data_IF_150034851724
#
_entry.id   IF_150034851724
#
_cell.length_a   1.000
_cell.length_b   1.000
_cell.length_c   1.000
_cell.angle_alpha   90.00
_cell.angle_beta   90.00
_cell.angle_gamma   90.00
#
_symmetry.space_group_name_H-M   'P 1'
#
loop_
_entity.id
_entity.type
_entity.pdbx_description
1 polymer ?
#
# COMPACT_ATOMS: atom_id res chain seq x y z
N UNK A 1 43.42 -60.03 -10.50
CA UNK A 1 43.17 -59.68 -9.64
C UNK A 1 42.46 -58.07 -9.15
N UNK A 2 41.50 -58.07 -9.33
CA UNK A 2 40.67 -57.09 -10.07
C UNK A 2 39.85 -56.79 -8.27
N UNK A 3 40.01 -55.85 -7.54
CA UNK A 3 39.47 -55.48 -6.58
C UNK A 3 38.61 -54.08 -7.35
N UNK A 4 37.24 -54.45 -6.72
CA UNK A 4 36.30 -53.28 -7.22
C UNK A 4 35.71 -53.02 -5.52
N UNK A 5 36.32 -51.14 -5.61
CA UNK A 5 36.23 -50.86 -4.38
C UNK A 5 34.39 -50.14 -4.63
N UNK A 6 33.47 -50.68 -3.74
CA UNK A 6 32.03 -50.04 -3.90
C UNK A 6 31.87 -48.94 -3.01
N UNK A 7 31.61 -47.76 -3.81
CA UNK A 7 31.24 -46.71 -3.25
C UNK A 7 29.91 -46.73 -2.79
N UNK A 8 29.71 -46.52 -1.45
CA UNK A 8 28.48 -46.40 -0.90
C UNK A 8 27.95 -44.99 -0.85
N UNK A 9 27.31 -44.87 -1.39
CA UNK A 9 26.66 -43.28 -1.54
C UNK A 9 25.93 -42.91 -0.03
N UNK A 10 26.40 -41.91 0.59
CA UNK A 10 25.74 -41.63 1.90
C UNK A 10 24.86 -40.33 1.49
N UNK A 11 23.38 -41.00 1.64
CA UNK A 11 22.22 -40.53 0.88
C UNK A 11 22.23 -39.25 2.34
N UNK A 12 22.69 -38.22 2.61
CA UNK A 12 22.12 -37.02 3.95
C UNK A 12 20.43 -37.05 3.27
N UNK A 13 19.97 -37.43 4.06
CA UNK A 13 18.32 -37.25 3.98
C UNK A 13 18.23 -36.10 4.98
N UNK A 14 17.86 -34.89 4.62
CA UNK A 14 18.00 -33.67 5.40
C UNK A 14 15.98 -34.10 5.82
N UNK A 15 15.83 -34.45 6.82
CA UNK A 15 15.01 -34.75 7.92
C UNK A 15 14.70 -32.94 8.03
N UNK A 16 14.46 -31.85 7.32
CA UNK A 16 14.03 -30.78 8.06
C UNK A 16 12.55 -31.18 8.65
N UNK A 17 12.76 -31.49 9.88
CA UNK A 17 11.33 -31.55 11.05
C UNK A 17 10.37 -31.08 10.68
N UNK A 18 9.23 -31.53 10.62
CA UNK A 18 7.84 -30.56 9.84
C UNK A 18 7.88 -29.13 11.42
N UNK A 19 8.58 -29.38 12.20
CA UNK A 19 8.23 -28.57 12.91
C UNK A 19 8.57 -26.73 13.15
N UNK A 20 10.22 -27.34 12.33
CA UNK A 20 10.86 -26.06 11.90
C UNK A 20 10.31 -25.43 10.76
N UNK A 21 9.68 -25.87 9.55
CA UNK A 21 8.58 -25.50 8.64
C UNK A 21 7.62 -25.00 9.03
N UNK A 22 6.69 -25.49 9.81
CA UNK A 22 5.71 -24.56 10.55
C UNK A 22 6.05 -23.24 11.69
N UNK A 23 6.74 -23.42 11.87
CA UNK A 23 7.60 -22.27 12.92
C UNK A 23 8.10 -21.22 12.16
N UNK A 24 8.75 -21.22 10.93
CA UNK A 24 9.01 -20.45 9.66
C UNK A 24 7.95 -19.57 9.05
N UNK A 25 7.13 -20.90 8.64
CA UNK A 25 5.56 -20.21 8.23
C UNK A 25 4.66 -19.38 9.37
N UNK A 26 4.69 -19.79 10.27
CA UNK A 26 4.48 -19.14 11.63
C UNK A 26 5.12 -17.54 12.06
N UNK A 27 6.18 -17.42 11.47
CA UNK A 27 7.04 -15.88 11.91
C UNK A 27 6.69 -15.19 10.88
N UNK A 28 6.54 -15.63 9.50
CA UNK A 28 6.48 -14.98 8.19
C UNK A 28 5.19 -14.37 8.28
N UNK A 29 4.19 -14.90 9.05
CA UNK A 29 2.69 -15.03 8.76
C UNK A 29 2.65 -13.42 10.01
N UNK A 30 3.37 -13.20 10.77
CA UNK A 30 3.54 -12.74 12.36
C UNK A 30 4.33 -10.98 11.63
N UNK A 31 5.08 -11.28 10.63
CA UNK A 31 6.02 -10.12 10.17
C UNK A 31 5.32 -9.42 9.16
N UNK A 32 4.22 -10.02 8.55
CA UNK A 32 3.16 -9.01 7.22
C UNK A 32 2.06 -8.55 7.93
N UNK A 33 2.48 -7.30 8.01
CA UNK A 33 1.77 -5.88 8.01
C UNK A 33 0.36 -6.10 8.15
N UNK A 34 -0.58 -6.25 8.61
CA UNK A 34 -2.26 -6.32 8.18
C UNK A 34 -2.31 -5.52 7.02
N UNK A 35 -2.99 -6.00 5.59
CA UNK A 35 -3.22 -5.27 4.58
C UNK A 35 -4.42 -4.33 4.96
N UNK A 36 -4.19 -3.51 5.22
CA UNK A 36 -5.85 -2.17 5.55
C UNK A 36 -6.50 -2.82 4.28
N UNK A 37 -8.12 -3.46 4.49
CA UNK A 37 -9.38 -3.79 3.48
C UNK A 37 -9.62 -1.82 2.90
N UNK A 38 -9.89 -2.47 1.43
CA UNK A 38 -9.92 -1.35 0.69
C UNK A 38 -11.63 -0.84 1.26
N UNK A 39 -11.93 0.60 0.91
CA UNK A 39 -13.19 1.13 1.34
C UNK A 39 -14.35 0.62 0.70
N UNK A 40 -14.23 -0.24 -0.12
CA UNK A 40 -15.40 -1.02 -1.09
C UNK A 40 -16.00 -0.39 -1.81
N UNK A 41 -15.77 1.15 -1.87
CA UNK A 41 -16.28 1.97 -3.01
C UNK A 41 -15.53 1.68 -4.86
N UNK A 42 -16.13 1.71 -5.67
CA UNK A 42 -16.06 1.92 -7.10
C UNK A 42 -15.06 3.01 -6.88
N UNK A 43 -13.94 2.74 -8.05
CA UNK A 43 -13.14 3.93 -8.10
C UNK A 43 -13.77 5.28 -8.60
N UNK A 44 -14.39 5.06 -9.62
CA UNK A 44 -15.52 6.57 -10.06
C UNK A 44 -15.94 7.07 -9.09
N UNK A 45 -16.39 6.34 -7.69
CA UNK A 45 -17.32 6.84 -6.75
C UNK A 45 -16.05 7.89 -6.05
N UNK A 46 -14.80 7.16 -5.37
CA UNK A 46 -13.97 7.09 -5.04
C UNK A 46 -13.62 9.12 -5.61
N UNK A 47 -13.21 8.81 -7.25
CA UNK A 47 -13.01 10.33 -8.02
C UNK A 47 -13.81 10.58 -7.86
N UNK A 48 -15.48 10.74 -7.55
CA UNK A 48 -16.00 11.81 -7.75
C UNK A 48 -16.25 12.39 -6.10
N UNK A 49 -16.22 12.17 -4.96
CA UNK A 49 -15.94 11.91 -3.81
C UNK A 49 -14.56 13.14 -3.47
N UNK A 50 -13.38 12.66 -4.18
CA UNK A 50 -12.49 13.74 -4.44
C UNK A 50 -12.82 14.80 -5.22
N UNK A 51 -13.63 14.94 -6.13
CA UNK A 51 -13.82 15.58 -7.03
C UNK A 51 -14.62 17.08 -6.69
N UNK A 52 -15.28 16.15 -5.45
CA UNK A 52 -16.46 17.59 -5.20
C UNK A 52 -15.98 18.71 -4.33
N UNK A 53 -14.59 18.54 -4.05
CA UNK A 53 -14.15 19.64 -3.43
C UNK A 53 -12.95 20.03 -4.11
N UNK A 54 -11.74 19.35 -5.34
CA UNK A 54 -10.79 19.20 -5.57
C UNK A 54 -11.56 19.50 -7.36
N UNK A 55 -12.53 19.44 -7.93
CA UNK A 55 -12.35 19.13 -9.10
C UNK A 55 -12.38 17.88 -9.96
N UNK A 56 -12.92 17.75 -11.20
CA UNK A 56 -12.85 16.86 -11.87
C UNK A 56 -11.77 16.72 -12.47
N UNK A 57 -11.01 17.93 -12.89
CA UNK A 57 -9.56 17.99 -13.20
C UNK A 57 -9.04 18.24 -12.47
N UNK A 58 -9.12 18.04 -10.59
CA UNK A 58 -7.89 18.22 -9.25
C UNK A 58 -7.63 19.81 -9.78
N UNK A 59 -7.60 20.96 -10.31
CA UNK A 59 -7.43 22.23 -10.21
C UNK A 59 -8.32 23.10 -9.40
N UNK A 60 -9.27 22.85 -8.97
CA UNK A 60 -9.99 23.49 -8.49
C UNK A 60 -9.71 23.56 -6.81
N UNK A 61 -9.65 25.11 -6.47
CA UNK A 61 -9.33 25.37 -4.94
C UNK A 61 -10.82 26.00 -4.42
N UNK A 62 -11.13 25.44 -3.96
CA UNK A 62 -12.49 25.97 -3.64
C UNK A 62 -12.15 26.64 -1.86
N UNK A 63 -10.75 26.42 -1.24
CA UNK A 63 -10.85 27.41 -0.32
C UNK A 63 -9.42 28.17 -0.40
N UNK A 64 -9.06 29.10 -0.09
CA UNK A 64 -7.54 29.74 -0.22
C UNK A 64 -6.80 28.88 0.21
N UNK A 65 -5.41 28.52 -0.06
CA UNK A 65 -4.91 27.82 0.40
C UNK A 65 -4.73 26.23 -0.12
N UNK A 66 -5.94 26.20 -0.55
CA UNK A 66 -5.47 24.20 -0.94
C UNK A 66 -5.12 24.44 -1.90
N UNK A 67 -3.86 23.61 -2.16
CA UNK A 67 -3.06 23.02 -2.97
C UNK A 67 -3.94 22.44 -4.42
N UNK A 68 -3.47 22.67 -5.68
CA UNK A 68 -4.08 21.96 -6.74
C UNK A 68 -3.15 20.46 -6.46
N UNK A 69 -3.91 19.73 -7.19
CA UNK A 69 -3.74 17.95 -7.11
C UNK A 69 -3.54 17.56 -8.43
N UNK A 70 -3.91 17.95 -9.78
CA UNK A 70 -3.79 17.71 -10.90
C UNK A 70 -2.07 18.41 -11.21
N UNK A 71 -1.81 17.09 -12.05
CA UNK A 71 -0.38 16.86 -12.52
C UNK A 71 0.70 17.36 -11.65
N UNK A 72 0.36 16.84 -10.22
CA UNK A 72 0.97 16.72 -9.10
C UNK A 72 2.01 15.56 -9.11
N UNK A 73 3.21 15.59 -8.48
CA UNK A 73 4.35 14.19 -8.66
C UNK A 73 3.34 13.11 -8.23
N UNK A 74 3.47 12.16 -8.54
CA UNK A 74 2.44 10.79 -7.64
C UNK A 74 2.98 10.50 -6.73
N UNK A 75 4.10 10.60 -6.33
CA UNK A 75 4.55 9.79 -5.26
C UNK A 75 4.60 10.98 -3.78
N UNK A 76 4.75 11.72 -4.24
CA UNK A 76 4.40 13.21 -3.17
C UNK A 76 2.66 13.21 -3.17
N UNK A 77 1.68 12.61 -3.94
CA UNK A 77 0.69 12.78 -3.63
C UNK A 77 0.05 11.09 -2.35
N UNK A 78 0.80 10.13 -3.36
CA UNK A 78 0.59 9.18 -2.14
C UNK A 78 1.38 8.99 -0.79
N UNK A 79 1.99 9.76 -0.81
CA UNK A 79 2.84 10.58 0.83
C UNK A 79 1.68 11.43 1.43
N UNK A 80 1.23 12.33 0.85
CA UNK A 80 0.46 13.41 1.09
C UNK A 80 -0.59 12.87 1.99
N UNK A 81 -1.57 11.34 0.91
CA UNK A 81 -2.93 10.64 1.20
C UNK A 81 -2.16 9.82 2.63
N UNK A 82 -1.17 9.40 2.49
CA UNK A 82 -0.78 8.37 4.06
C UNK A 82 -0.31 9.20 5.07
N UNK A 83 -0.12 10.43 4.80
CA UNK A 83 0.47 11.28 6.13
C UNK A 83 -1.44 11.95 6.57
N UNK A 84 -2.12 12.47 5.82
CA UNK A 84 -3.90 12.67 6.20
C UNK A 84 -4.16 11.05 6.93
N UNK A 85 -4.25 10.10 6.25
CA UNK A 85 -4.09 8.83 6.80
C UNK A 85 -3.99 8.71 8.35
N UNK A 86 -2.47 8.81 8.63
CA UNK A 86 -2.18 8.68 9.89
C UNK A 86 -2.17 9.64 11.28
N UNK A 87 -3.03 10.75 10.77
CA UNK A 87 -3.03 12.14 11.14
C UNK A 87 -1.62 12.63 11.28
N UNK A 88 -0.66 12.33 10.24
CA UNK A 88 0.57 13.16 10.89
C UNK A 88 0.72 14.85 9.76
N UNK A 89 -0.17 14.66 9.15
CA UNK A 89 -0.20 16.13 8.03
C UNK A 89 -0.98 17.23 9.17
N UNK A 90 0.00 18.71 9.19
CA UNK A 90 -0.38 19.21 9.92
C UNK A 90 -1.09 20.77 9.20
N UNK A 91 -1.87 21.83 9.84
CA UNK A 91 -2.31 22.74 9.11
C UNK A 91 -3.58 22.68 8.87
N UNK A 92 -3.83 24.19 9.14
CA UNK A 92 -5.47 24.83 9.02
C UNK A 92 -6.75 23.54 8.81
N UNK A 93 -6.47 23.40 7.26
CA UNK A 93 -7.37 22.14 6.60
C UNK A 93 -6.96 20.76 6.22
N UNK A 94 -6.30 20.35 7.01
CA UNK A 94 -5.74 19.50 7.35
C UNK A 94 -6.39 18.27 7.65
N UNK A 95 -7.32 18.76 8.82
CA UNK A 95 -9.05 18.22 9.38
C UNK A 95 -9.68 17.78 8.34
N UNK A 96 -9.87 18.49 7.18
CA UNK A 96 -10.97 18.29 6.27
C UNK A 96 -10.68 17.12 5.22
N UNK A 97 -9.48 16.71 5.28
CA UNK A 97 -8.81 15.67 4.55
C UNK A 97 -8.64 14.28 4.79
N UNK A 98 -8.23 14.46 5.91
CA UNK A 98 -8.38 13.20 7.25
C UNK A 98 -9.60 11.95 7.38
N UNK A 99 -10.73 12.44 7.07
CA UNK A 99 -11.62 11.76 7.31
C UNK A 99 -12.06 11.02 6.09
N UNK A 100 -11.63 11.17 4.86
CA UNK A 100 -11.40 10.71 3.66
C UNK A 100 -10.20 9.74 3.65
N UNK A 101 -9.02 10.30 4.08
CA UNK A 101 -7.81 9.43 3.82
C UNK A 101 -7.82 8.34 4.74
N UNK A 102 -8.34 8.60 5.76
CA UNK A 102 -8.05 7.40 7.08
C UNK A 102 -9.19 5.85 6.42
N UNK A 103 -9.93 6.73 5.79
CA UNK A 103 -11.15 4.93 4.69
C UNK A 103 -9.99 4.28 3.79
N UNK A 104 -9.29 4.76 2.86
CA UNK A 104 -8.57 4.77 1.94
C UNK A 104 -7.37 3.12 2.30
N UNK A 105 -7.59 2.43 1.15
CA UNK A 105 -6.30 1.70 1.53
C UNK A 105 -5.15 1.79 0.41
N UNK A 106 -3.81 1.18 1.09
CA UNK A 106 -2.90 1.53 -0.09
C UNK A 106 -2.72 1.64 -1.08
N UNK A 107 -4.02 0.49 -1.86
CA UNK A 107 -4.18 0.11 -3.02
C UNK A 107 -4.89 1.58 -3.63
N UNK A 108 -5.88 2.18 -2.85
CA UNK A 108 -6.72 3.16 -3.37
C UNK A 108 -5.85 4.18 -3.66
N UNK A 109 -4.93 4.79 -2.62
CA UNK A 109 -4.12 5.99 -2.69
C UNK A 109 -3.03 6.00 -3.63
N UNK A 110 -2.50 4.75 -3.87
CA UNK A 110 -1.95 4.83 -5.43
C UNK A 110 -2.35 4.87 -6.55
N UNK A 111 -3.75 4.40 -6.43
CA UNK A 111 -4.61 4.58 -7.75
C UNK A 111 -5.22 5.68 -8.10
N UNK A 112 -5.66 6.69 -6.96
CA UNK A 112 -5.67 7.85 -7.08
C UNK A 112 -4.55 9.31 -7.22
N UNK A 113 -3.67 8.51 -6.62
CA UNK A 113 -2.15 9.56 -6.92
C UNK A 113 -1.74 9.11 -8.39
N UNK A 114 -1.87 8.42 -9.09
CA UNK A 114 -1.98 8.21 -10.81
C UNK A 114 -2.88 8.89 -11.47
N UNK A 115 -4.17 8.67 -11.00
CA UNK A 115 -4.65 9.14 -11.82
C UNK A 115 -4.59 10.85 -11.73
N UNK A 116 -4.54 11.45 -10.84
CA UNK A 116 -4.62 12.51 -10.33
C UNK A 116 -2.98 13.37 -11.11
N UNK A 117 -1.96 12.61 -11.28
CA UNK A 117 -0.90 12.62 -11.36
C UNK A 117 -0.63 12.99 -13.06
N UNK A 118 -1.58 12.20 -13.71
CA UNK A 118 -1.41 12.00 -14.95
C UNK A 118 -3.19 13.30 -15.57
N UNK A 119 -3.71 14.27 -14.64
CA UNK A 119 -4.33 15.43 -15.89
C UNK A 119 -3.57 16.43 -15.55
#
# INVERSE_FOLDING_TARGET
>A
MTTSKTLRAISVRCAGSRALRAFVAALVLALCPPARAESGLPFDTLLAVCASCHGEDGSTRLVPGWGRIDGQNREYLVYALKLYRSNGRRGMNAGLMMPFAMTLSNREIERLAAHFSNL
#
